data_IF_823278941722
#
_entry.id   IF_823278941722
#
_cell.length_a   1.000
_cell.length_b   1.000
_cell.length_c   1.000
_cell.angle_alpha   90.00
_cell.angle_beta   90.00
_cell.angle_gamma   90.00
#
_symmetry.space_group_name_H-M   'P 1'
#
loop_
_entity.id
_entity.type
_entity.pdbx_description
1 polymer ?
#
# COMPACT_ATOMS: atom_id res chain seq x y z
N UNK A 1 19.02 -26.60 -34.07
CA UNK A 1 18.09 -25.86 -34.80
C UNK A 1 16.94 -25.49 -33.60
N UNK A 2 16.65 -23.81 -33.36
CA UNK A 2 15.57 -23.66 -32.39
C UNK A 2 14.37 -24.10 -32.82
N UNK A 3 13.74 -24.73 -32.06
CA UNK A 3 12.48 -25.21 -32.09
C UNK A 3 11.62 -23.72 -32.26
N UNK A 4 10.48 -23.99 -32.91
CA UNK A 4 9.81 -22.65 -33.24
C UNK A 4 8.39 -22.84 -32.66
N UNK A 5 8.01 -23.42 -31.25
CA UNK A 5 7.09 -23.68 -30.50
C UNK A 5 6.47 -22.89 -30.78
N UNK A 6 5.08 -22.37 -31.61
CA UNK A 6 3.76 -21.65 -31.33
C UNK A 6 3.11 -21.96 -30.25
N UNK A 7 3.16 -20.97 -28.70
CA UNK A 7 2.38 -21.32 -27.49
C UNK A 7 0.71 -20.55 -28.45
N UNK A 8 -0.49 -21.44 -27.91
CA UNK A 8 -1.75 -20.66 -27.53
C UNK A 8 -2.08 -20.17 -27.00
N UNK A 9 -1.74 -19.24 -26.46
CA UNK A 9 -1.66 -18.11 -25.84
C UNK A 9 -2.80 -17.39 -25.76
N UNK A 10 -3.91 -17.15 -26.53
CA UNK A 10 -5.10 -16.50 -27.09
C UNK A 10 -6.14 -16.62 -25.95
N UNK A 11 -6.43 -17.67 -25.23
CA UNK A 11 -7.08 -18.49 -24.06
C UNK A 11 -6.98 -17.76 -22.72
N UNK A 12 -5.49 -17.66 -22.54
CA UNK A 12 -5.00 -17.11 -21.08
C UNK A 12 -5.22 -15.20 -21.06
N UNK A 13 -4.82 -14.80 -22.31
CA UNK A 13 -5.05 -14.11 -22.37
C UNK A 13 -6.76 -13.07 -22.32
N UNK A 14 -7.18 -13.72 -23.11
CA UNK A 14 -8.91 -13.35 -22.98
C UNK A 14 -9.27 -13.90 -21.53
N UNK A 15 -8.81 -15.02 -20.90
CA UNK A 15 -9.28 -14.84 -19.41
C UNK A 15 -8.79 -13.35 -18.56
N UNK A 16 -7.38 -13.16 -18.54
CA UNK A 16 -6.66 -12.34 -18.20
C UNK A 16 -7.62 -10.68 -17.84
N UNK A 17 -8.28 -10.70 -19.70
CA UNK A 17 -8.44 -9.62 -20.11
C UNK A 17 -10.04 -9.51 -19.08
N UNK A 18 -10.91 -10.77 -19.29
CA UNK A 18 -12.17 -10.69 -18.70
C UNK A 18 -12.42 -10.62 -16.98
N UNK A 19 -11.07 -11.05 -16.13
CA UNK A 19 -10.80 -11.41 -14.96
C UNK A 19 -10.30 -9.57 -14.65
N UNK A 20 -9.85 -8.71 -15.60
CA UNK A 20 -9.22 -7.17 -15.22
C UNK A 20 -10.26 -6.67 -15.37
N UNK A 21 -11.13 -6.65 -16.43
CA UNK A 21 -12.51 -6.57 -16.47
C UNK A 21 -14.14 -5.91 -14.93
N UNK A 22 -14.25 -7.54 -14.43
CA UNK A 22 -14.83 -7.95 -13.43
C UNK A 22 -14.20 -6.86 -12.16
N UNK A 23 -12.68 -7.33 -12.23
CA UNK A 23 -12.25 -6.12 -11.10
C UNK A 23 -12.41 -4.67 -11.08
N UNK A 24 -12.40 -4.12 -12.36
CA UNK A 24 -12.81 -2.70 -12.89
C UNK A 24 -14.12 -2.48 -12.62
N UNK A 25 -15.12 -3.29 -12.59
CA UNK A 25 -16.70 -3.00 -12.44
C UNK A 25 -16.73 -3.30 -10.82
N UNK A 26 -15.94 -3.98 -10.10
CA UNK A 26 -16.07 -4.00 -8.70
C UNK A 26 -15.84 -2.43 -8.09
N UNK A 27 -14.38 -1.97 -8.66
CA UNK A 27 -14.21 -0.76 -8.10
C UNK A 27 -15.19 -0.03 -8.41
N UNK A 28 -15.61 -0.09 -9.77
CA UNK A 28 -16.53 1.32 -9.45
C UNK A 28 -17.88 1.14 -8.99
N UNK A 29 -18.50 -0.10 -8.44
CA UNK A 29 -19.23 -0.73 -7.77
C UNK A 29 -19.19 0.12 -6.54
N UNK A 30 -18.03 -0.07 -5.76
CA UNK A 30 -17.25 -0.10 -4.54
C UNK A 30 -17.09 1.54 -4.23
N UNK A 31 -16.83 2.15 -5.56
CA UNK A 31 -16.59 3.81 -5.11
C UNK A 31 -17.90 4.39 -5.18
N UNK A 32 -19.34 4.23 -6.30
CA UNK A 32 -20.32 4.48 -5.91
C UNK A 32 -21.12 4.04 -4.63
N UNK A 33 -20.86 2.92 -4.14
CA UNK A 33 -21.37 2.45 -2.47
C UNK A 33 -20.50 3.65 -1.95
N UNK A 34 -19.42 4.03 -1.72
CA UNK A 34 -19.11 4.89 -0.83
C UNK A 34 -19.23 6.53 -1.25
N UNK A 35 -19.77 6.93 -2.32
CA UNK A 35 -20.16 7.98 -2.52
C UNK A 35 -21.46 8.16 -1.72
N UNK A 36 -22.55 6.84 -2.28
CA UNK A 36 -23.76 7.10 -1.63
C UNK A 36 -24.11 7.02 0.30
N UNK A 37 -22.99 6.31 0.35
CA UNK A 37 -22.70 6.37 1.86
C UNK A 37 -22.27 7.90 2.59
N UNK A 38 -22.12 8.08 1.74
CA UNK A 38 -20.81 9.51 2.05
C UNK A 38 -19.34 9.52 3.05
N UNK A 39 -19.19 8.30 2.94
CA UNK A 39 -17.67 7.58 3.19
C UNK A 39 -16.44 7.83 2.44
N UNK A 40 -15.54 8.00 3.48
CA UNK A 40 -13.99 8.65 2.85
C UNK A 40 -13.52 7.74 1.98
N UNK A 41 -13.47 8.15 0.42
CA UNK A 41 -12.85 7.66 -0.94
C UNK A 41 -11.46 7.79 -0.64
N UNK A 42 -10.74 6.98 -0.53
CA UNK A 42 -9.26 6.21 -0.13
C UNK A 42 -9.14 4.94 -0.95
N UNK A 43 -7.45 4.58 -1.10
CA UNK A 43 -7.42 3.34 -1.53
C UNK A 43 -7.44 2.37 -1.31
N UNK A 44 -7.13 2.54 0.14
CA UNK A 44 -7.57 1.24 1.11
C UNK A 44 -8.84 1.01 1.70
N UNK A 45 -10.15 2.44 1.57
CA UNK A 45 -11.61 1.71 1.31
C UNK A 45 -11.72 1.47 0.21
N UNK A 46 -11.37 1.70 -0.89
CA UNK A 46 -11.71 0.87 -2.35
C UNK A 46 -11.71 -0.18 -2.47
N UNK A 47 -10.21 -0.80 -2.05
CA UNK A 47 -9.12 -2.22 -1.93
C UNK A 47 -10.40 -3.24 -0.87
N UNK A 48 -10.93 -2.74 0.20
CA UNK A 48 -11.40 -2.53 1.33
C UNK A 48 -13.05 -3.71 0.31
N UNK A 49 -13.69 -2.82 0.31
CA UNK A 49 -14.98 -2.36 -0.69
C UNK A 49 -15.09 -3.06 -1.63
N UNK A 50 -14.50 -3.09 -2.74
CA UNK A 50 -14.62 -3.74 -3.82
C UNK A 50 -14.15 -5.24 -3.98
N UNK A 51 -12.85 -5.60 -3.02
CA UNK A 51 -12.24 -6.88 -2.74
C UNK A 51 -10.91 -7.28 -3.58
N UNK A 52 -10.46 -6.07 -4.42
CA UNK A 52 -9.08 -5.88 -5.37
C UNK A 52 -8.07 -5.43 -4.72
N UNK A 53 -7.02 -5.96 -5.25
CA UNK A 53 -5.58 -5.71 -4.71
C UNK A 53 -5.24 -3.70 -4.51
N UNK A 54 -4.92 -3.45 -4.06
CA UNK A 54 -4.27 -2.22 -4.09
C UNK A 54 -3.04 -2.25 -5.16
N UNK A 55 -2.54 -3.29 -5.12
CA UNK A 55 -1.58 -3.11 -6.40
C UNK A 55 -2.43 -3.57 -8.30
N UNK A 56 -3.47 -3.79 -8.30
CA UNK A 56 -4.75 -3.66 -9.57
C UNK A 56 -4.98 -2.23 -9.30
N UNK A 57 -5.17 -1.74 -8.10
CA UNK A 57 -5.59 0.02 -7.91
C UNK A 57 -4.59 1.00 -8.64
N UNK A 58 -3.20 0.33 -8.43
CA UNK A 58 -2.10 1.96 -8.87
C UNK A 58 -1.78 1.34 -10.26
N UNK A 59 -1.83 0.31 -10.25
CA UNK A 59 -1.67 -0.56 -11.87
C UNK A 59 -2.50 0.77 -12.91
N UNK A 60 -3.73 0.31 -12.61
CA UNK A 60 -4.62 0.53 -13.52
C UNK A 60 -4.60 2.58 -13.37
N UNK A 61 -4.12 3.14 -14.57
CA UNK A 61 -3.96 4.20 -13.75
C UNK A 61 -4.97 5.43 -14.00
N UNK A 62 -6.23 4.50 -14.80
CA UNK A 62 -7.59 5.63 -14.78
C UNK A 62 -8.60 5.25 -13.63
N UNK A 63 -8.45 4.38 -12.73
CA UNK A 63 -9.09 3.78 -11.50
C UNK A 63 -8.12 4.91 -10.27
N UNK A 64 -6.89 4.67 -10.78
CA UNK A 64 -6.02 6.26 -9.87
C UNK A 64 -6.63 7.18 -10.14
N UNK A 65 -6.36 7.52 -11.30
CA UNK A 65 -6.52 9.20 -11.41
C UNK A 65 -8.58 9.11 -10.74
N UNK A 66 -9.06 8.60 -10.89
CA UNK A 66 -10.04 8.71 -10.05
C UNK A 66 -10.59 8.50 -8.69
N UNK A 67 -9.83 8.00 -8.38
CA UNK A 67 -10.25 8.00 -6.73
C UNK A 67 -8.92 9.20 -6.44
N UNK A 68 -8.26 9.59 -6.57
CA UNK A 68 -7.48 10.36 -6.43
C UNK A 68 -8.49 11.97 -6.61
N UNK A 69 -8.68 12.12 -7.88
CA UNK A 69 -9.62 12.59 -7.85
C UNK A 69 -10.71 13.15 -7.45
N UNK A 70 -11.35 11.89 -6.97
CA UNK A 70 -12.92 11.94 -5.95
C UNK A 70 -12.18 12.88 -4.39
N UNK A 71 -11.22 11.91 -3.72
CA UNK A 71 -10.49 12.42 -2.72
C UNK A 71 -10.52 13.81 -2.68
N UNK A 72 -9.84 14.46 -3.72
CA UNK A 72 -9.86 15.96 -3.64
C UNK A 72 -10.74 16.62 -3.41
N UNK A 73 -11.67 15.80 -3.67
CA UNK A 73 -12.87 16.52 -4.39
C UNK A 73 -13.68 16.48 -2.73
N UNK A 74 -13.80 15.65 -1.95
CA UNK A 74 -13.94 15.33 -0.65
C UNK A 74 -13.22 15.86 0.39
N UNK A 75 -11.92 16.28 -0.12
CA UNK A 75 -10.84 16.94 1.05
C UNK A 75 -10.75 18.59 0.76
N UNK A 76 -11.55 18.83 -0.88
CA UNK A 76 -11.98 20.46 -0.74
C UNK A 76 -13.34 20.72 -0.42
N UNK A 77 -14.30 19.77 0.43
CA UNK A 77 -15.45 19.59 0.43
C UNK A 77 -15.17 20.05 2.32
N UNK A 78 -14.67 21.47 2.61
CA UNK A 78 -14.30 21.37 4.10
C UNK A 78 -15.22 21.23 5.56
N UNK A 79 -15.32 19.42 5.48
CA UNK A 79 -16.17 19.00 6.90
C UNK A 79 -15.07 19.73 8.32
N UNK A 80 -15.39 20.48 9.39
CA UNK A 80 -14.76 21.08 10.27
C UNK A 80 -13.55 19.71 11.06
N UNK A 81 -13.79 18.82 10.82
CA UNK A 81 -12.72 17.76 11.13
C UNK A 81 -11.73 17.63 10.28
N UNK A 82 -11.26 17.92 9.13
CA UNK A 82 -10.30 18.28 7.93
C UNK A 82 -9.47 19.45 8.42
N UNK A 83 -10.19 20.21 8.74
CA UNK A 83 -9.19 21.22 9.74
C UNK A 83 -8.96 21.17 10.69
N UNK A 84 -8.76 20.12 11.78
CA UNK A 84 -8.25 19.67 13.09
C UNK A 84 -7.25 18.71 12.44
N UNK A 85 -7.15 18.48 11.49
CA UNK A 85 -6.05 17.12 10.85
C UNK A 85 -4.94 17.84 9.92
N UNK A 86 -5.28 19.29 9.72
CA UNK A 86 -4.55 20.22 8.52
C UNK A 86 -3.57 20.54 9.87
N UNK A 87 -3.42 20.61 11.09
CA UNK A 87 -2.94 21.54 11.80
C UNK A 87 -1.17 20.84 12.04
N UNK A 88 -0.55 21.18 10.98
CA UNK A 88 0.52 21.82 10.67
C UNK A 88 1.74 20.73 10.36
N UNK A 89 2.14 21.28 9.25
CA UNK A 89 3.32 19.91 8.59
C UNK A 89 4.23 19.84 9.64
N UNK A 90 4.18 21.05 10.69
CA UNK A 90 5.72 20.95 11.92
C UNK A 90 4.94 19.28 13.13
N UNK A 91 3.81 19.60 12.55
CA UNK A 91 3.18 18.24 13.52
C UNK A 91 3.59 16.48 13.41
N UNK A 92 3.67 16.42 11.30
CA UNK A 92 3.99 15.65 10.72
C UNK A 92 5.58 15.16 10.88
N UNK A 93 6.42 15.87 11.19
CA UNK A 93 7.56 16.23 10.66
C UNK A 93 8.26 15.75 12.13
N UNK A 94 7.19 15.98 13.43
CA UNK A 94 7.88 15.98 14.32
C UNK A 94 7.35 14.37 14.72
N UNK A 95 6.33 13.92 14.08
CA UNK A 95 6.11 12.81 14.07
C UNK A 95 6.99 11.32 13.78
N UNK A 96 7.20 12.25 12.56
CA UNK A 96 8.63 11.14 11.28
C UNK A 96 9.48 11.47 12.25
N UNK A 97 10.30 12.50 13.14
CA UNK A 97 11.47 12.93 13.57
C UNK A 97 11.55 11.82 14.52
N UNK A 98 10.55 11.55 15.71
CA UNK A 98 10.19 10.54 16.57
C UNK A 98 10.33 9.34 16.17
N UNK A 99 9.78 8.39 15.03
CA UNK A 99 9.80 7.37 14.74
C UNK A 99 11.06 6.91 14.01
N UNK A 100 11.64 8.20 13.41
CA UNK A 100 13.25 7.72 12.80
C UNK A 100 14.37 7.42 14.12
N UNK A 101 14.28 8.31 14.94
CA UNK A 101 14.67 7.86 16.32
C UNK A 101 14.56 6.94 16.91
N UNK A 102 13.38 6.28 17.31
CA UNK A 102 13.38 5.07 17.95
C UNK A 102 13.45 3.68 17.01
N UNK A 103 13.66 4.04 15.78
CA UNK A 103 14.21 3.22 14.49
C UNK A 103 15.86 2.88 14.55
N UNK A 104 16.08 4.28 15.03
CA UNK A 104 17.91 4.18 15.07
C UNK A 104 18.13 4.05 16.19
N UNK A 105 17.15 3.88 17.43
CA UNK A 105 17.84 2.87 18.97
C UNK A 105 17.49 1.84 18.48
N UNK A 106 16.66 1.14 17.82
CA UNK A 106 16.21 -0.34 17.76
C UNK A 106 17.43 -1.06 17.14
N UNK A 107 17.79 -0.17 15.76
CA UNK A 107 18.56 -0.75 15.11
C UNK A 107 20.47 -1.04 15.51
N UNK A 108 20.55 0.34 16.70
CA UNK A 108 21.75 -0.31 17.59
C UNK A 108 21.56 -0.93 18.64
N UNK A 109 20.25 -0.96 19.39
CA UNK A 109 20.45 -2.17 20.08
C UNK A 109 20.26 -3.74 19.22
N UNK A 110 20.15 -4.02 17.96
CA UNK A 110 20.25 -4.83 17.22
C UNK A 110 20.92 -5.56 16.54
N UNK A 111 21.90 -4.72 16.69
CA UNK A 111 23.76 -4.78 16.12
C UNK A 111 24.35 -5.12 17.74
N UNK A 112 24.33 -4.12 18.81
CA UNK A 112 24.88 -4.43 20.04
C UNK A 112 24.48 -6.38 20.96
N UNK A 113 23.26 -6.51 20.25
CA UNK A 113 22.99 -7.84 20.70
C UNK A 113 23.69 -8.65 19.71
N UNK A 114 23.89 -8.69 18.20
CA UNK A 114 24.04 -9.48 17.33
C UNK A 114 25.46 -9.76 18.11
N UNK A 115 26.71 -8.45 18.29
CA UNK A 115 27.47 -8.71 18.63
C UNK A 115 28.30 -8.95 20.03
N UNK A 116 27.14 -9.66 20.57
CA UNK A 116 26.96 -9.97 22.73
C UNK A 116 27.16 -11.42 21.73
N UNK A 117 26.00 -11.90 20.94
CA UNK A 117 25.89 -13.40 20.64
C UNK A 117 26.98 -13.48 20.05
N UNK A 118 27.70 -13.15 18.90
CA UNK A 118 28.86 -13.43 18.33
C UNK A 118 30.13 -13.89 19.29
N UNK A 119 30.29 -13.16 19.97
CA UNK A 119 31.30 -13.20 21.28
C UNK A 119 31.20 -14.48 21.94
N UNK A 120 29.86 -14.57 22.61
CA UNK A 120 29.49 -15.99 23.57
C UNK A 120 29.69 -17.24 22.45
N UNK A 121 28.98 -16.69 21.45
CA UNK A 121 29.24 -17.97 20.24
C UNK A 121 31.24 -18.45 20.18
N UNK A 122 32.03 -17.49 20.13
CA UNK A 122 33.02 -17.71 20.26
C UNK A 122 33.58 -18.35 21.14
N UNK A 123 33.30 -17.78 22.67
CA UNK A 123 33.73 -18.26 23.72
C UNK A 123 33.24 -19.86 24.04
N UNK A 124 32.31 -19.68 23.29
CA UNK A 124 31.73 -21.38 23.36
C UNK A 124 32.41 -22.48 22.30
N UNK A 125 32.98 -21.88 21.25
CA UNK A 125 33.67 -22.88 20.43
C UNK A 125 34.97 -23.02 20.93
N UNK A 126 35.49 -21.65 21.76
CA UNK A 126 36.91 -22.19 22.06
C UNK A 126 37.22 -22.81 23.36
N UNK A 127 36.12 -23.53 24.18
CA UNK A 127 36.25 -24.24 24.99
C UNK A 127 35.56 -25.95 24.57
N UNK A 128 35.41 -26.16 23.37
CA UNK A 128 35.90 -27.30 22.78
C UNK A 128 37.31 -27.50 21.69
#
# INVERSE_FOLDING_TARGET
MRSKHIRNTEGVKKHAQMKSQEAAQKVDQAIQHLIKTKAKINFNQVAMESGVSKAFLYNNQEIRNRIEGLRKQQEGLNSPQTIKRNMTDASKDSLIAAKNNRIKKLEKENKRLKDELLKLRGMVYDKF
#
